data_IF_747758050642
#
_entry.id   IF_747758050642
#
_cell.length_a   1.000
_cell.length_b   1.000
_cell.length_c   1.000
_cell.angle_alpha   90.00
_cell.angle_beta   90.00
_cell.angle_gamma   90.00
#
_symmetry.space_group_name_H-M   'P 1'
#
loop_
_entity.id
_entity.type
_entity.pdbx_description
1 polymer ?
#
# COMPACT_ATOMS: atom_id res chain seq x y z
N UNK A 1 -10.70 1.43 -7.67
CA UNK A 1 -9.25 2.11 -7.80
C UNK A 1 -8.46 1.36 -6.30
N UNK A 2 -8.94 1.35 -5.62
CA UNK A 2 -8.93 0.31 -4.16
C UNK A 2 -8.04 -1.34 -4.82
N UNK A 3 -9.10 -1.71 -5.32
CA UNK A 3 -8.85 -3.28 -6.12
C UNK A 3 -7.87 -3.66 -7.17
N UNK A 4 -6.51 -2.37 -7.29
CA UNK A 4 -5.03 -2.77 -8.73
C UNK A 4 -4.39 -2.66 -7.32
N UNK A 5 -4.46 -2.32 -5.78
CA UNK A 5 -3.37 -2.27 -4.89
C UNK A 5 -3.16 -3.52 -4.20
N UNK A 6 -4.47 -4.29 -4.01
CA UNK A 6 -4.89 -5.38 -3.41
C UNK A 6 -4.22 -6.40 -4.55
N UNK A 7 -4.68 -6.52 -5.67
CA UNK A 7 -4.78 -6.95 -6.61
C UNK A 7 -2.94 -7.44 -7.38
N UNK A 8 -2.21 -6.15 -7.08
CA UNK A 8 -0.91 -6.03 -7.65
C UNK A 8 0.41 -4.86 -6.96
N UNK A 9 0.58 -5.38 -5.37
CA UNK A 9 1.52 -4.59 -4.96
C UNK A 9 2.47 -5.02 -5.26
N UNK A 10 3.75 -3.46 -5.64
CA UNK A 10 4.88 -3.78 -5.61
C UNK A 10 5.57 -4.23 -4.51
N UNK A 11 5.29 -3.29 -3.06
CA UNK A 11 5.84 -4.32 -2.18
C UNK A 11 4.65 -4.86 -1.03
N UNK A 12 5.15 -5.83 -0.76
CA UNK A 12 4.35 -6.24 0.40
C UNK A 12 5.08 -6.31 1.71
N UNK A 13 4.84 -5.18 2.65
CA UNK A 13 5.94 -5.87 4.07
C UNK A 13 4.49 -6.04 5.26
N UNK A 14 5.53 -6.17 6.53
CA UNK A 14 4.11 -6.26 7.49
C UNK A 14 5.09 -4.98 8.46
N UNK A 15 4.30 -4.22 8.99
CA UNK A 15 4.28 -3.85 9.94
C UNK A 15 2.44 -3.85 11.10
N UNK A 16 3.29 -3.66 12.35
CA UNK A 16 2.38 -3.68 13.65
C UNK A 16 1.08 -5.16 13.49
N UNK A 17 1.84 -5.89 12.66
CA UNK A 17 0.60 -7.39 13.23
C UNK A 17 -0.19 -7.07 11.50
N UNK A 18 0.41 -6.17 10.94
CA UNK A 18 -0.87 -6.54 9.44
C UNK A 18 0.57 -6.44 8.36
N UNK A 19 0.07 -6.71 7.44
CA UNK A 19 0.36 -6.54 6.21
C UNK A 19 -0.16 -6.06 5.11
N UNK A 20 1.37 -4.88 5.02
CA UNK A 20 1.52 -3.62 4.46
C UNK A 20 1.35 -3.63 2.78
N UNK A 21 0.81 -3.44 1.75
CA UNK A 21 0.64 -3.43 0.32
C UNK A 21 0.82 -2.20 -0.31
N UNK A 22 1.92 -1.93 -0.57
CA UNK A 22 2.44 -0.88 -1.37
C UNK A 22 2.70 -0.41 -2.67
N UNK A 23 1.65 0.20 -3.48
CA UNK A 23 2.12 0.52 -4.72
C UNK A 23 2.03 1.77 -5.15
N UNK A 24 3.49 2.28 -5.99
CA UNK A 24 3.64 3.12 -6.78
C UNK A 24 2.88 3.58 -7.63
N UNK A 25 2.04 4.86 -8.21
CA UNK A 25 1.19 5.01 -8.98
C UNK A 25 1.32 6.39 -9.48
N UNK A 26 1.81 6.70 -10.51
CA UNK A 26 1.62 7.97 -11.29
C UNK A 26 0.09 8.67 -11.39
N UNK A 27 0.24 9.80 -10.66
CA UNK A 27 -1.26 10.53 -10.84
C UNK A 27 -1.19 11.17 -12.19
N UNK A 28 -2.07 12.05 -12.38
CA UNK A 28 -2.52 12.77 -13.71
C UNK A 28 -2.30 13.92 -13.36
N UNK A 29 -1.59 14.72 -12.21
CA UNK A 29 -0.62 15.56 -12.37
C UNK A 29 1.21 15.60 -12.61
N UNK A 30 1.52 14.74 -12.81
CA UNK A 30 2.77 14.17 -13.25
C UNK A 30 3.36 13.63 -12.00
N UNK A 31 2.71 13.75 -11.00
CA UNK A 31 2.92 13.16 -9.74
C UNK A 31 3.00 11.72 -9.44
N UNK A 32 4.11 10.97 -8.87
CA UNK A 32 4.12 9.74 -8.23
C UNK A 32 3.71 9.60 -6.66
N UNK A 33 2.13 9.24 -6.27
CA UNK A 33 2.41 8.62 -5.40
C UNK A 33 2.47 7.09 -4.72
N UNK A 34 3.02 7.02 -3.58
CA UNK A 34 2.30 5.82 -3.15
C UNK A 34 0.90 5.47 -2.44
N UNK A 35 0.95 4.29 -2.69
CA UNK A 35 -0.49 4.19 -1.97
C UNK A 35 -0.07 3.12 -0.74
N UNK A 36 -0.46 3.04 -0.24
CA UNK A 36 -0.29 1.84 1.57
C UNK A 36 -1.80 1.62 1.95
N UNK A 37 -1.74 0.16 1.93
CA UNK A 37 -2.91 -0.54 2.19
C UNK A 37 -2.68 -1.40 3.48
N UNK A 38 -3.00 -1.59 4.57
CA UNK A 38 -2.95 -1.96 5.89
C UNK A 38 -3.94 -2.94 5.69
N UNK A 39 -3.46 -4.39 5.37
CA UNK A 39 -4.49 -5.44 6.01
C UNK A 39 -3.85 -6.24 6.93
N UNK A 40 -5.34 -6.74 7.51
CA UNK A 40 -5.46 -7.29 9.10
C UNK A 40 -5.81 -8.77 7.94
N UNK A 41 -4.88 -9.50 7.82
CA UNK A 41 -4.44 -10.88 7.54
C UNK A 41 -5.15 -12.05 9.08
N UNK A 42 -4.97 -11.62 9.77
CA UNK A 42 -5.45 -12.02 11.31
C UNK A 42 -6.74 -12.38 11.09
N UNK A 43 -7.86 -11.99 10.53
CA UNK A 43 -9.40 -12.03 10.29
C UNK A 43 -9.75 -12.54 9.51
N UNK A 44 -10.91 -13.36 9.14
CA UNK A 44 -11.41 -14.32 7.79
C UNK A 44 -12.77 -13.45 7.71
N UNK A 45 -13.08 -12.85 6.69
CA UNK A 45 -12.06 -12.65 5.69
C UNK A 45 -11.26 -11.36 6.14
N UNK A 46 -10.17 -11.18 5.42
CA UNK A 46 -9.01 -10.88 5.32
C UNK A 46 -9.64 -9.16 5.44
N UNK A 47 -9.20 -8.28 5.72
CA UNK A 47 -9.79 -7.04 6.14
C UNK A 47 -8.83 -5.44 6.10
N UNK A 48 -9.05 -4.87 5.34
CA UNK A 48 -8.47 -3.61 4.97
C UNK A 48 -8.80 -2.55 6.13
N UNK A 49 -7.71 -2.46 6.74
CA UNK A 49 -7.77 -1.41 8.36
C UNK A 49 -7.66 0.20 8.09
N UNK A 50 -6.85 0.37 6.90
CA UNK A 50 -6.50 1.36 6.75
C UNK A 50 -5.68 2.05 5.07
N UNK A 51 -6.25 2.63 4.52
CA UNK A 51 -5.70 3.03 2.82
C UNK A 51 -5.32 4.57 2.93
N UNK A 52 -4.37 5.05 3.36
CA UNK A 52 -3.78 6.24 2.49
C UNK A 52 -3.22 6.26 1.41
N UNK A 53 -2.95 7.35 0.59
CA UNK A 53 -1.79 7.48 -0.82
C UNK A 53 -0.86 8.75 0.68
N UNK A 54 0.23 8.48 -0.02
CA UNK A 54 1.49 9.73 0.41
C UNK A 54 2.34 9.82 -0.48
N UNK A 55 2.86 11.45 -1.25
CA UNK A 55 3.51 11.63 -1.85
C UNK A 55 5.12 11.48 -1.34
N UNK A 56 5.24 11.22 0.22
CA UNK A 56 7.02 10.80 0.28
C UNK A 56 7.23 9.44 0.62
N UNK A 57 7.53 9.41 -0.91
CA UNK A 57 8.03 8.24 -1.30
C UNK A 57 9.27 7.13 -0.55
N UNK A 58 9.54 8.18 -0.74
CA UNK A 58 11.18 7.87 -0.31
C UNK A 58 11.32 7.34 1.82
N UNK A 59 10.07 8.01 1.93
CA UNK A 59 10.32 7.83 3.57
C UNK A 59 9.78 6.40 3.96
N UNK A 60 9.03 5.64 2.76
CA UNK A 60 8.19 4.21 2.81
C UNK A 60 8.64 3.44 2.19
N UNK A 61 9.70 4.36 1.12
CA UNK A 61 9.86 2.68 0.33
C UNK A 61 11.00 2.05 0.30
N UNK A 62 11.27 0.90 0.37
CA UNK A 62 11.94 0.42 0.80
C UNK A 62 13.47 0.10 -0.57
N UNK A 63 14.04 0.52 -0.71
CA UNK A 63 14.79 -0.10 -1.65
C UNK A 63 15.80 -1.58 -1.36
N UNK A 64 14.87 -2.85 -2.56
CA UNK A 64 15.95 -4.18 -2.00
C UNK A 64 17.01 -4.24 -2.60
#
# INVERSE_FOLDING_TARGET
MLEVVLAAPEQILEEDDLSVFQARYAATNGKTYLLRAYVNSSVEPARVVTVYRTSKIEKYWRPG
#
